data_IF_113214489103
#
_entry.id   IF_113214489103
#
_cell.length_a   1.000
_cell.length_b   1.000
_cell.length_c   1.000
_cell.angle_alpha   90.00
_cell.angle_beta   90.00
_cell.angle_gamma   90.00
#
_symmetry.space_group_name_H-M   'P 1'
#
loop_
_entity.id
_entity.type
_entity.pdbx_description
1 polymer ?
#
# COMPACT_ATOMS: atom_id res chain seq x y z
N UNK A 1 -12.92 -5.08 21.82
CA UNK A 1 -12.98 -4.97 23.26
C UNK A 1 -12.90 -3.61 23.27
N UNK A 2 -13.90 -2.76 24.24
CA UNK A 2 -14.22 -1.63 24.68
C UNK A 2 -13.15 -0.61 25.20
N UNK A 3 -12.95 0.35 25.59
CA UNK A 3 -11.70 1.08 25.93
C UNK A 3 -12.04 1.35 27.17
N UNK A 4 -13.17 1.08 27.84
CA UNK A 4 -13.61 1.96 29.09
C UNK A 4 -13.08 1.65 30.47
N UNK A 5 -12.29 2.31 31.37
CA UNK A 5 -11.62 1.79 32.44
C UNK A 5 -11.94 1.70 33.87
N UNK A 6 -13.39 0.87 34.02
CA UNK A 6 -13.62 0.25 34.64
C UNK A 6 -12.89 -0.79 35.72
N UNK A 7 -13.24 -0.13 37.64
CA UNK A 7 -12.35 -1.30 38.17
C UNK A 7 -13.09 -2.66 38.15
N UNK A 8 -13.97 -2.84 37.62
CA UNK A 8 -14.47 -4.41 36.98
C UNK A 8 -13.69 -4.77 36.22
N UNK A 9 -13.42 -4.21 35.49
CA UNK A 9 -12.57 -5.19 34.25
C UNK A 9 -11.16 -4.97 34.69
N UNK A 10 -10.43 -3.94 35.54
CA UNK A 10 -9.19 -4.59 36.23
C UNK A 10 -9.10 -5.82 37.02
N UNK A 11 -10.54 -6.06 38.28
CA UNK A 11 -10.11 -6.88 38.84
C UNK A 11 -10.59 -8.09 38.33
N UNK A 12 -11.52 -8.44 36.84
CA UNK A 12 -11.20 -9.73 35.88
C UNK A 12 -10.11 -9.40 35.36
N UNK A 13 -9.43 -8.82 35.11
CA UNK A 13 -7.99 -9.14 34.34
C UNK A 13 -7.03 -9.44 35.22
N UNK A 14 -7.14 -8.95 36.58
CA UNK A 14 -5.98 -9.60 37.47
C UNK A 14 -6.57 -10.97 37.81
N UNK A 15 -7.98 -11.92 38.25
CA UNK A 15 -8.22 -13.03 38.12
C UNK A 15 -7.92 -14.02 37.43
N UNK A 16 -8.14 -13.40 36.01
CA UNK A 16 -7.47 -13.59 34.56
C UNK A 16 -5.38 -14.12 34.99
N UNK A 17 -4.98 -13.22 35.11
CA UNK A 17 -3.75 -12.95 35.10
C UNK A 17 -3.48 -14.14 36.28
N UNK A 18 -4.01 -13.99 37.23
CA UNK A 18 -3.67 -15.28 38.84
C UNK A 18 -4.05 -16.83 37.98
N UNK A 19 -4.68 -17.18 37.11
CA UNK A 19 -5.26 -18.41 35.89
C UNK A 19 -3.92 -18.37 35.76
N UNK A 20 -3.80 -17.81 34.66
CA UNK A 20 -2.79 -17.63 33.55
C UNK A 20 -1.36 -18.40 34.46
N UNK A 21 -1.03 -17.74 35.60
CA UNK A 21 0.16 -18.41 35.96
C UNK A 21 0.39 -19.32 37.01
N UNK A 22 -0.93 -19.15 37.41
CA UNK A 22 -1.38 -20.92 37.70
C UNK A 22 -0.96 -22.58 37.30
N UNK A 23 -1.16 -22.01 35.88
CA UNK A 23 -1.37 -23.21 34.41
C UNK A 23 -0.16 -23.06 33.72
N UNK A 24 0.24 -22.12 33.71
CA UNK A 24 1.49 -21.44 32.13
C UNK A 24 2.59 -21.21 33.33
N UNK A 25 4.07 -21.50 32.52
CA UNK A 25 5.52 -20.83 33.19
C UNK A 25 5.01 -19.60 32.76
N UNK A 26 6.33 -18.87 33.00
CA UNK A 26 6.89 -17.64 32.67
C UNK A 26 7.21 -17.60 31.14
N UNK A 27 7.85 -18.63 30.61
CA UNK A 27 8.47 -19.00 28.73
C UNK A 27 6.92 -19.15 28.31
N UNK A 28 6.01 -19.99 28.49
CA UNK A 28 4.50 -19.94 28.21
C UNK A 28 3.71 -18.96 28.23
N UNK A 29 3.89 -17.83 28.59
CA UNK A 29 3.31 -16.47 29.12
C UNK A 29 4.14 -15.72 28.00
N UNK A 30 5.22 -15.48 28.20
CA UNK A 30 5.79 -15.10 27.19
C UNK A 30 5.75 -14.99 25.56
N UNK A 31 6.04 -15.96 25.67
CA UNK A 31 5.50 -17.04 23.83
C UNK A 31 3.81 -16.44 23.54
N UNK A 32 3.26 -16.04 24.56
CA UNK A 32 1.97 -15.94 24.18
C UNK A 32 1.89 -14.99 23.67
N UNK A 33 2.47 -14.22 24.77
CA UNK A 33 2.52 -12.38 24.29
C UNK A 33 3.14 -12.20 23.05
N UNK A 34 4.65 -12.84 22.22
CA UNK A 34 5.23 -12.26 21.71
C UNK A 34 4.46 -12.80 20.57
N UNK A 35 3.66 -13.97 20.84
CA UNK A 35 2.74 -14.27 19.36
C UNK A 35 1.90 -13.93 19.09
N UNK A 36 0.95 -12.68 20.41
CA UNK A 36 -0.28 -12.41 20.10
C UNK A 36 -0.36 -11.00 20.08
N UNK A 37 0.52 -10.12 20.68
CA UNK A 37 0.59 -8.87 20.52
C UNK A 37 0.74 -8.25 19.07
N UNK A 38 -0.80 -7.25 18.90
CA UNK A 38 -0.58 -6.47 17.53
C UNK A 38 0.59 -5.28 17.47
N UNK A 39 1.37 -5.26 16.88
CA UNK A 39 2.94 -4.41 16.51
C UNK A 39 2.48 -3.29 14.90
N UNK A 40 1.49 -3.74 14.65
CA UNK A 40 1.00 -2.57 13.78
C UNK A 40 0.71 -2.91 12.28
N UNK A 41 0.37 -2.42 11.32
CA UNK A 41 0.36 -2.61 9.53
C UNK A 41 0.28 -4.28 9.17
N UNK A 42 -1.25 -4.46 10.16
CA UNK A 42 -1.19 -5.69 10.34
C UNK A 42 -0.62 -7.52 10.74
N UNK A 43 0.53 -6.72 11.30
CA UNK A 43 1.39 -7.54 12.11
C UNK A 43 0.99 -7.72 13.42
N UNK A 44 0.46 -9.08 14.02
CA UNK A 44 0.73 -10.01 15.13
C UNK A 44 1.23 -10.51 15.47
N UNK A 45 2.30 -10.67 16.94
CA UNK A 45 3.04 -11.48 16.86
C UNK A 45 4.65 -10.44 16.35
N UNK A 46 6.01 -10.94 16.92
CA UNK A 46 6.85 -10.14 16.47
C UNK A 46 7.56 -10.65 15.74
N UNK A 47 7.72 -12.28 15.16
CA UNK A 47 7.83 -13.05 13.56
C UNK A 47 7.19 -11.89 12.78
N UNK A 48 5.91 -11.81 12.63
CA UNK A 48 5.20 -10.82 11.65
C UNK A 48 5.44 -9.58 11.20
N UNK A 49 6.13 -8.91 12.50
CA UNK A 49 6.59 -7.43 12.82
C UNK A 49 7.98 -7.47 12.15
N UNK A 50 8.78 -8.50 12.58
CA UNK A 50 10.30 -8.54 11.80
C UNK A 50 10.06 -8.68 10.40
N UNK A 51 9.26 -9.57 9.91
CA UNK A 51 8.94 -9.77 8.48
C UNK A 51 8.24 -8.42 7.72
N UNK A 52 7.34 -7.95 8.33
CA UNK A 52 6.49 -6.78 8.39
C UNK A 52 7.76 -5.43 7.72
N UNK A 53 8.40 -5.01 8.92
CA UNK A 53 8.93 -3.84 8.63
C UNK A 53 10.79 -4.47 8.58
N UNK A 54 11.33 -5.26 8.72
CA UNK A 54 12.47 -5.00 7.93
C UNK A 54 13.03 -6.21 7.11
N UNK A 55 11.79 -7.05 7.02
CA UNK A 55 12.26 -8.52 5.66
C UNK A 55 13.06 -9.81 6.81
N UNK A 56 13.26 -9.75 7.87
CA UNK A 56 13.81 -10.56 8.80
C UNK A 56 13.32 -11.67 9.44
N UNK A 57 13.74 -12.75 10.04
CA UNK A 57 12.94 -13.36 10.88
C UNK A 57 13.58 -12.69 12.36
N UNK A 58 12.60 -12.81 13.65
CA UNK A 58 12.98 -11.98 14.53
C UNK A 58 14.15 -13.04 15.52
N UNK A 59 14.33 -13.87 15.19
CA UNK A 59 16.14 -14.37 15.60
C UNK A 59 17.26 -13.73 14.87
N UNK A 60 16.65 -13.19 13.55
CA UNK A 60 18.15 -12.24 12.94
C UNK A 60 18.12 -10.60 12.75
N UNK A 61 17.13 -9.98 13.94
CA UNK A 61 17.15 -8.92 14.19
C UNK A 61 18.55 -8.26 14.70
N UNK A 62 19.15 -7.32 14.73
CA UNK A 62 20.04 -6.82 15.71
C UNK A 62 18.84 -5.78 16.67
N UNK A 63 20.57 -5.25 17.86
CA UNK A 63 19.48 -4.19 19.56
C UNK A 63 18.90 -3.22 18.56
N UNK A 64 18.70 -2.42 17.52
CA UNK A 64 18.55 -1.49 17.08
C UNK A 64 16.83 -1.62 16.54
N UNK A 65 16.87 -3.19 15.75
CA UNK A 65 15.38 -3.08 14.74
C UNK A 65 14.63 -4.01 16.36
N UNK A 66 15.22 -4.38 17.06
CA UNK A 66 14.50 -5.34 18.53
C UNK A 66 14.01 -3.90 19.30
N UNK A 67 14.29 -3.11 19.28
CA UNK A 67 14.20 -1.72 20.10
C UNK A 67 13.35 -1.39 19.57
N UNK A 68 13.04 -0.32 18.24
CA UNK A 68 12.07 -0.66 17.16
C UNK A 68 10.94 -1.52 17.69
N UNK A 69 10.32 -2.51 17.44
CA UNK A 69 9.41 -3.51 17.68
C UNK A 69 9.19 -3.10 19.36
N UNK A 70 10.07 -3.55 20.07
CA UNK A 70 9.59 -3.42 21.78
C UNK A 70 9.13 -2.14 21.95
N UNK A 71 9.18 -0.74 20.78
CA UNK A 71 8.74 0.71 21.03
C UNK A 71 7.13 0.42 20.49
N UNK A 72 6.56 -0.39 19.94
CA UNK A 72 5.58 -0.26 18.99
C UNK A 72 4.13 -0.69 20.22
N UNK A 73 3.95 -1.82 21.37
CA UNK A 73 3.08 -1.93 21.81
C UNK A 73 2.28 -1.16 22.64
N UNK A 74 3.05 -0.15 22.48
CA UNK A 74 2.09 1.34 23.39
C UNK A 74 1.34 2.04 22.86
N UNK A 75 1.70 2.02 21.39
CA UNK A 75 0.43 2.95 20.08
C UNK A 75 1.15 2.72 19.12
N UNK A 76 1.08 1.17 18.43
CA UNK A 76 2.01 0.49 17.19
C UNK A 76 1.72 1.96 16.12
N UNK A 77 -0.07 2.45 16.17
CA UNK A 77 -0.14 3.25 14.81
C UNK A 77 0.54 4.49 14.96
N UNK A 78 1.04 4.92 16.38
CA UNK A 78 1.46 5.81 16.63
C UNK A 78 3.28 6.08 16.10
N UNK A 79 3.34 5.24 16.57
CA UNK A 79 5.36 4.88 16.33
C UNK A 79 5.33 4.10 15.67
N UNK A 80 4.62 3.79 14.44
CA UNK A 80 5.01 3.12 13.41
C UNK A 80 5.80 3.33 12.73
N UNK A 81 7.30 2.92 12.10
CA UNK A 81 8.13 3.77 11.60
C UNK A 81 8.09 3.80 10.02
N UNK A 82 6.87 2.94 9.14
CA UNK A 82 6.60 3.75 8.32
C UNK A 82 5.88 4.67 7.58
N UNK A 83 5.35 4.97 8.98
CA UNK A 83 4.53 6.31 8.97
C UNK A 83 4.85 7.81 9.71
N UNK A 84 5.50 7.24 10.81
CA UNK A 84 6.24 8.46 11.52
C UNK A 84 7.65 7.65 12.15
N UNK A 85 8.38 8.25 11.31
CA UNK A 85 9.78 7.63 11.39
C UNK A 85 10.39 8.17 12.35
N UNK A 86 10.36 9.26 12.94
CA UNK A 86 10.99 10.71 13.95
C UNK A 86 10.39 9.83 15.21
N UNK A 87 8.99 9.41 15.61
CA UNK A 87 8.48 9.28 16.56
C UNK A 87 8.92 7.71 16.70
N UNK A 88 8.86 7.06 15.98
CA UNK A 88 9.35 5.21 16.34
C UNK A 88 10.95 5.39 16.77
N UNK A 89 11.72 6.50 16.08
CA UNK A 89 13.26 6.36 16.87
C UNK A 89 13.22 7.37 17.94
N UNK A 90 12.22 8.46 18.22
CA UNK A 90 12.57 8.63 19.77
C UNK A 90 11.59 7.67 20.97
N UNK A 91 11.27 6.67 20.00
CA UNK A 91 10.74 5.66 21.30
C UNK A 91 11.86 4.19 21.06
N UNK A 92 12.40 4.09 20.52
CA UNK A 92 13.45 3.43 20.08
C UNK A 92 14.34 3.88 21.22
N UNK A 93 14.86 4.68 21.00
CA UNK A 93 16.02 5.95 21.86
C UNK A 93 15.76 5.27 23.53
N UNK A 94 14.05 5.68 23.99
CA UNK A 94 13.93 5.62 25.48
C UNK A 94 14.11 4.00 25.56
N UNK A 95 13.69 3.20 24.90
CA UNK A 95 13.86 1.09 24.98
C UNK A 95 15.17 1.45 25.17
N UNK A 96 15.83 1.47 24.49
CA UNK A 96 17.61 1.64 24.42
C UNK A 96 18.17 2.18 25.99
N UNK A 97 17.69 3.11 26.26
CA UNK A 97 17.73 3.85 27.49
C UNK A 97 17.08 2.96 28.77
N UNK A 98 15.61 2.60 28.79
CA UNK A 98 15.59 1.89 29.69
C UNK A 98 16.12 0.56 30.00
N UNK A 99 17.11 -0.01 28.93
CA UNK A 99 17.70 -1.35 29.02
C UNK A 99 18.90 -0.92 29.42
N UNK A 100 19.74 -0.03 29.02
CA UNK A 100 20.93 0.80 29.62
C UNK A 100 20.47 0.57 31.53
N UNK A 101 19.52 1.54 31.85
CA UNK A 101 18.89 1.62 33.20
C UNK A 101 18.42 0.76 33.87
N UNK A 102 18.47 -1.02 33.33
CA UNK A 102 18.22 -2.06 33.58
C UNK A 102 19.62 -2.92 33.44
N UNK A 103 20.47 -2.64 33.00
CA UNK A 103 21.42 -3.26 32.64
C UNK A 103 21.72 -4.29 31.98
N UNK A 104 20.84 -4.06 30.69
CA UNK A 104 20.69 -5.22 29.93
C UNK A 104 21.58 -5.28 29.01
N UNK A 105 22.38 -4.10 28.51
CA UNK A 105 22.60 -3.68 27.64
C UNK A 105 24.22 -2.56 28.13
N UNK A 106 25.17 -2.13 27.36
CA UNK A 106 25.76 -0.92 27.69
C UNK A 106 25.41 0.49 27.28
N UNK A 107 26.32 1.25 27.54
CA UNK A 107 25.84 2.54 27.01
C UNK A 107 26.69 2.78 25.61
N UNK A 108 27.82 1.80 25.27
CA UNK A 108 28.07 1.50 24.59
C UNK A 108 27.48 1.00 23.00
N UNK A 109 26.88 -0.28 23.33
CA UNK A 109 25.60 -0.34 22.47
C UNK A 109 24.78 0.05 21.97
N UNK A 110 24.30 0.89 23.31
CA UNK A 110 22.83 1.99 23.40
C UNK A 110 23.22 2.93 22.03
N UNK A 111 24.38 3.42 21.80
CA UNK A 111 25.07 4.29 21.29
C UNK A 111 24.87 3.70 19.81
N UNK A 112 25.23 2.71 19.62
CA UNK A 112 25.55 1.93 18.73
C UNK A 112 24.24 1.94 17.62
N UNK A 113 23.48 1.63 18.79
CA UNK A 113 21.98 0.98 18.32
C UNK A 113 20.88 2.41 17.87
N UNK A 114 21.76 3.38 18.75
CA UNK A 114 20.89 4.73 17.96
C UNK A 114 21.12 5.26 17.09
N UNK A 115 22.69 5.46 16.71
CA UNK A 115 22.89 5.60 15.03
C UNK A 115 22.79 4.57 14.09
N UNK A 116 22.80 3.49 14.40
CA UNK A 116 22.01 2.75 13.62
C UNK A 116 21.10 2.92 12.73
N UNK A 117 21.36 3.01 11.24
CA UNK A 117 20.73 2.99 10.32
C UNK A 117 19.36 2.46 9.81
N UNK A 118 18.29 2.93 10.18
CA UNK A 118 17.58 1.51 10.03
C UNK A 118 16.28 1.33 8.70
N UNK A 119 16.87 0.32 7.65
CA UNK A 119 16.13 -0.44 6.65
C UNK A 119 14.58 -0.27 7.06
N UNK A 120 13.84 0.87 7.03
CA UNK A 120 12.66 0.35 7.56
C UNK A 120 11.71 -0.37 5.86
N UNK A 121 11.72 -1.59 5.90
CA UNK A 121 10.83 -2.28 4.98
C UNK A 121 9.66 -1.98 4.28
N UNK A 122 8.92 -0.81 2.91
CA UNK A 122 7.74 -0.72 2.81
C UNK A 122 7.14 -2.06 2.58
N UNK A 123 5.81 -2.21 3.07
CA UNK A 123 4.96 -3.95 3.14
C UNK A 123 4.91 -4.08 1.51
N UNK A 124 5.64 -4.52 0.63
CA UNK A 124 4.77 -5.26 -0.69
C UNK A 124 4.49 -6.63 -0.61
N UNK A 125 3.45 -6.68 -0.87
CA UNK A 125 2.81 -7.54 -1.04
C UNK A 125 2.58 -8.00 -2.30
N UNK A 126 3.51 -8.43 -3.12
CA UNK A 126 3.63 -8.80 -4.75
C UNK A 126 3.08 -9.50 -4.97
N UNK A 127 1.92 -10.70 -4.31
CA UNK A 127 0.69 -11.26 -5.07
C UNK A 127 -0.42 -10.25 -5.52
N UNK A 128 -0.47 -9.42 -4.35
CA UNK A 128 -1.61 -8.52 -4.12
C UNK A 128 -1.57 -7.31 -5.44
N UNK A 129 0.04 -6.77 -5.34
CA UNK A 129 0.49 -5.32 -6.33
C UNK A 129 0.35 -6.13 -7.61
N UNK A 130 1.25 -6.87 -7.90
CA UNK A 130 1.38 -7.76 -9.33
C UNK A 130 0.34 -8.83 -9.89
N UNK A 131 -0.66 -9.31 -9.16
CA UNK A 131 -1.51 -10.77 -9.63
C UNK A 131 -2.52 -10.69 -8.42
N UNK A 132 -3.09 -9.47 -8.76
CA UNK A 132 -4.68 -8.79 -7.56
C UNK A 132 -5.61 -9.55 -7.92
N UNK A 133 -5.57 -9.93 -9.27
CA UNK A 133 -7.05 -10.77 -9.85
C UNK A 133 -6.98 -11.80 -9.34
N UNK A 134 -5.31 -12.83 -9.08
CA UNK A 134 -5.40 -14.36 -9.25
C UNK A 134 -5.35 -14.41 -8.05
N UNK A 135 -4.64 -13.27 -7.22
CA UNK A 135 -5.09 -13.63 -5.23
C UNK A 135 -6.58 -13.37 -4.99
N UNK A 136 -6.95 -12.73 -5.62
CA UNK A 136 -8.48 -12.37 -5.08
C UNK A 136 -9.27 -13.57 -5.49
N UNK A 137 -9.02 -14.28 -6.79
CA UNK A 137 -9.47 -15.76 -7.13
C UNK A 137 -9.27 -16.50 -5.94
N UNK A 138 -8.06 -16.62 -5.70
CA UNK A 138 -7.79 -17.56 -4.43
C UNK A 138 -8.10 -17.23 -3.16
N UNK A 139 -8.27 -16.06 -2.65
CA UNK A 139 -8.95 -15.37 -1.37
C UNK A 139 -10.36 -16.24 -1.75
N UNK A 140 -11.32 -15.92 -2.62
CA UNK A 140 -12.15 -16.02 -2.70
C UNK A 140 -12.79 -17.93 -2.71
N UNK A 141 -11.73 -18.31 -3.26
CA UNK A 141 -11.91 -20.13 -3.23
C UNK A 141 -11.77 -20.69 -1.94
N UNK A 142 -10.82 -19.61 -1.11
CA UNK A 142 -10.10 -20.68 0.30
C UNK A 142 -11.61 -20.23 1.27
N UNK A 143 -11.79 -19.07 0.87
CA UNK A 143 -12.91 -18.26 1.97
C UNK A 143 -13.68 -19.16 1.57
N UNK A 144 -14.19 -19.73 0.51
CA UNK A 144 -15.93 -20.50 -0.02
C UNK A 144 -15.76 -22.03 0.18
N UNK A 145 -14.28 -22.66 -0.14
CA UNK A 145 -13.76 -24.05 0.57
C UNK A 145 -13.76 -23.74 2.61
N UNK A 146 -13.27 -23.42 2.76
CA UNK A 146 -12.84 -23.44 4.28
C UNK A 146 -13.27 -22.69 5.18
N UNK A 147 -14.24 -21.49 4.82
CA UNK A 147 -14.85 -20.74 5.31
C UNK A 147 -14.29 -19.34 6.32
N UNK A 148 -15.24 -18.54 6.25
CA UNK A 148 -14.32 -17.31 6.24
C UNK A 148 -12.91 -16.88 7.98
N UNK A 149 -13.89 -17.50 8.58
CA UNK A 149 -13.03 -17.41 10.27
C UNK A 149 -11.52 -18.92 9.53
N UNK A 150 -11.82 -19.36 9.13
CA UNK A 150 -10.34 -20.67 8.63
C UNK A 150 -9.58 -19.52 8.30
N UNK A 151 -9.79 -19.12 6.98
CA UNK A 151 -8.76 -18.09 6.07
C UNK A 151 -8.45 -17.33 7.17
N UNK A 152 -9.37 -16.55 8.07
CA UNK A 152 -8.40 -15.13 8.48
C UNK A 152 -7.82 -15.35 10.07
N UNK A 153 -8.51 -16.58 10.94
CA UNK A 153 -7.52 -16.82 11.88
C UNK A 153 -6.79 -18.07 11.88
N UNK A 154 -6.84 -18.78 11.14
CA UNK A 154 -5.68 -19.89 11.52
C UNK A 154 -4.24 -19.92 10.72
N UNK A 155 -3.98 -19.29 10.39
CA UNK A 155 -2.55 -18.88 9.72
C UNK A 155 -1.92 -19.44 8.43
N UNK A 156 -2.89 -19.70 7.78
CA UNK A 156 -2.77 -20.91 6.33
C UNK A 156 -1.78 -20.05 5.48
N UNK A 157 -0.89 -21.18 4.98
CA UNK A 157 0.23 -21.18 4.59
C UNK A 157 -0.49 -21.65 2.93
N UNK A 158 -1.01 -20.72 2.03
CA UNK A 158 -1.77 -21.10 0.59
C UNK A 158 -0.22 -21.06 -0.46
N UNK A 159 -0.11 -22.61 -1.06
CA UNK A 159 0.72 -22.41 -2.06
C UNK A 159 -0.03 -22.92 -3.25
N UNK A 160 0.12 -21.93 -4.53
CA UNK A 160 -0.44 -22.32 -6.00
C UNK A 160 0.45 -22.10 -6.92
N UNK A 161 -0.30 -22.69 -8.55
CA UNK A 161 0.52 -22.65 -9.21
C UNK A 161 0.77 -21.80 -10.36
N UNK A 162 0.62 -20.16 -9.34
CA UNK A 162 0.94 -19.15 -10.24
C UNK A 162 2.22 -18.36 -10.74
N UNK A 163 2.24 -18.47 -11.72
CA UNK A 163 3.33 -17.95 -12.50
C UNK A 163 3.23 -16.22 -12.67
N UNK A 164 4.14 -15.50 -11.96
CA UNK A 164 3.97 -14.08 -11.85
C UNK A 164 4.30 -13.51 -13.34
N UNK A 165 5.16 -14.17 -14.18
CA UNK A 165 5.67 -13.51 -15.52
C UNK A 165 5.04 -14.07 -16.65
N UNK A 166 4.28 -14.80 -16.57
CA UNK A 166 3.03 -15.42 -17.01
C UNK A 166 1.40 -14.21 -16.95
N UNK A 167 1.48 -14.14 -16.10
CA UNK A 167 0.43 -13.35 -15.46
C UNK A 167 0.78 -11.92 -16.00
N UNK A 168 1.54 -11.73 -15.72
CA UNK A 168 1.80 -10.14 -15.98
C UNK A 168 1.72 -9.62 -17.76
N UNK A 169 2.90 -10.44 -18.17
CA UNK A 169 2.35 -11.22 -20.26
C UNK A 169 0.94 -10.97 -20.58
N UNK A 170 -0.14 -12.02 -19.33
CA UNK A 170 -1.54 -12.17 -19.97
C UNK A 170 -1.87 -10.79 -20.03
N UNK A 171 -2.04 -9.93 -18.70
CA UNK A 171 -2.45 -8.66 -18.44
C UNK A 171 -1.62 -8.05 -19.27
N UNK A 172 -0.97 -7.53 -19.81
CA UNK A 172 0.12 -6.67 -20.77
C UNK A 172 -1.14 -7.12 -22.23
N UNK A 173 -0.87 -8.32 -22.95
CA UNK A 173 -1.82 -8.70 -23.97
C UNK A 173 -3.29 -8.53 -24.16
N UNK A 174 -4.04 -8.45 -22.81
CA UNK A 174 -5.30 -8.00 -22.84
C UNK A 174 -5.78 -6.50 -22.67
N UNK A 175 -4.89 -5.81 -22.06
CA UNK A 175 -4.64 -4.52 -22.51
C UNK A 175 -4.82 -3.98 -23.85
N UNK A 176 -3.58 -4.41 -24.34
CA UNK A 176 -3.11 -4.27 -25.71
C UNK A 176 -4.80 -4.21 -26.59
N UNK A 177 -4.98 -5.66 -26.43
CA UNK A 177 -6.00 -6.47 -27.16
C UNK A 177 -7.50 -5.26 -26.68
N UNK A 178 -7.87 -5.40 -25.61
CA UNK A 178 -8.70 -4.19 -24.99
C UNK A 178 -8.26 -2.65 -25.74
N UNK A 179 -7.30 -2.30 -25.80
CA UNK A 179 -6.48 -0.89 -26.51
C UNK A 179 -6.99 -1.01 -28.22
N UNK A 180 -6.83 -1.93 -28.66
CA UNK A 180 -6.81 -2.37 -30.31
C UNK A 180 -8.52 -2.93 -30.39
N UNK A 181 -8.96 -3.20 -29.88
CA UNK A 181 -10.50 -2.81 -29.95
C UNK A 181 -11.10 -1.86 -29.94
N UNK A 182 -10.83 -0.90 -28.20
CA UNK A 182 -11.50 0.27 -28.17
C UNK A 182 -10.95 1.08 -29.67
N UNK A 183 -9.51 1.12 -30.25
CA UNK A 183 -9.16 1.92 -31.29
C UNK A 183 -10.00 1.65 -33.05
N UNK A 184 -10.32 -0.07 -32.79
CA UNK A 184 -11.07 -0.41 -34.12
C UNK A 184 -12.64 0.29 -34.13
N UNK A 185 -13.15 0.22 -32.93
CA UNK A 185 -14.90 1.07 -32.51
C UNK A 185 -14.83 2.29 -32.88
N UNK A 186 -13.49 2.95 -33.18
CA UNK A 186 -13.81 4.31 -33.53
C UNK A 186 -13.66 5.52 -31.99
N UNK A 187 -13.93 7.13 -31.83
CA UNK A 187 -13.68 7.83 -30.94
C UNK A 187 -15.21 8.35 -30.81
N UNK A 188 -15.64 7.53 -29.89
CA UNK A 188 -16.59 7.75 -28.84
C UNK A 188 -17.22 8.91 -28.08
N UNK A 189 -16.50 10.31 -28.55
CA UNK A 189 -16.88 11.58 -27.96
C UNK A 189 -15.91 11.44 -26.53
N UNK A 190 -15.80 12.40 -25.92
CA UNK A 190 -14.89 13.03 -25.03
C UNK A 190 -15.56 13.02 -23.64
N UNK A 191 -14.92 11.82 -22.56
CA UNK A 191 -15.15 11.42 -21.24
C UNK A 191 -16.17 12.23 -20.34
N UNK A 192 -15.93 13.50 -20.49
CA UNK A 192 -16.39 14.89 -19.81
C UNK A 192 -16.61 16.37 -20.70
N UNK A 193 -17.53 17.20 -20.49
CA UNK A 193 -17.57 18.30 -20.51
C UNK A 193 -17.02 19.00 -19.73
N UNK A 194 -16.67 20.09 -19.44
CA UNK A 194 -16.55 20.86 -18.32
C UNK A 194 -16.74 22.43 -18.60
N UNK A 195 -17.09 23.06 -17.55
CA UNK A 195 -17.04 24.43 -17.87
C UNK A 195 -15.81 25.19 -17.19
N UNK A 196 -15.67 26.41 -17.85
CA UNK A 196 -14.69 27.17 -18.24
C UNK A 196 -13.62 27.52 -16.81
N UNK A 197 -14.86 27.77 -15.71
CA UNK A 197 -14.55 27.98 -14.01
C UNK A 197 -13.91 27.05 -13.46
N UNK A 198 -13.95 26.03 -13.68
CA UNK A 198 -13.95 24.48 -12.98
C UNK A 198 -12.28 24.23 -13.85
N UNK A 199 -11.80 24.84 -14.89
CA UNK A 199 -10.60 24.01 -15.50
C UNK A 199 -9.22 24.71 -14.40
N UNK A 200 -9.24 25.51 -13.50
CA UNK A 200 -8.30 25.53 -12.57
C UNK A 200 -8.33 24.47 -11.60
N UNK A 201 -9.38 24.07 -11.12
CA UNK A 201 -9.71 22.54 -10.36
C UNK A 201 -8.93 21.37 -10.71
N UNK A 202 -9.55 21.13 -12.39
CA UNK A 202 -9.19 20.34 -12.86
C UNK A 202 -7.50 20.30 -12.84
N UNK A 203 -6.85 21.16 -13.18
CA UNK A 203 -5.85 21.43 -13.65
C UNK A 203 -5.04 21.08 -12.59
N UNK A 204 -5.31 21.61 -11.17
CA UNK A 204 -5.13 21.53 -9.65
C UNK A 204 -4.61 20.23 -9.83
N UNK A 205 -5.54 19.60 -9.72
CA UNK A 205 -5.50 17.78 -9.30
C UNK A 205 -4.60 17.23 -10.63
N UNK A 206 -4.87 17.28 -11.64
CA UNK A 206 -3.47 16.40 -13.23
C UNK A 206 -2.99 17.18 -12.94
N UNK A 207 -2.17 18.15 -12.03
CA UNK A 207 -0.78 18.48 -11.72
C UNK A 207 -0.53 17.57 -10.90
N UNK A 208 -1.11 17.81 -9.64
CA UNK A 208 -0.90 16.41 -8.18
C UNK A 208 -0.51 15.24 -8.76
N UNK A 209 -1.69 14.41 -9.54
CA UNK A 209 -1.49 13.27 -10.22
C UNK A 209 -0.17 12.98 -11.30
N UNK A 210 0.79 13.61 -11.68
CA UNK A 210 1.49 14.29 -12.53
C UNK A 210 2.71 14.23 -11.46
N UNK A 211 2.71 14.89 -10.24
CA UNK A 211 4.08 14.87 -9.83
C UNK A 211 3.97 13.62 -9.19
N UNK A 212 3.05 12.91 -8.60
CA UNK A 212 3.10 11.76 -8.33
C UNK A 212 3.61 10.20 -9.10
N UNK A 213 3.08 10.76 -10.46
CA UNK A 213 3.68 9.44 -11.12
C UNK A 213 4.64 10.04 -12.31
N UNK A 214 4.80 11.41 -12.72
CA UNK A 214 5.63 11.96 -13.62
C UNK A 214 4.99 11.96 -15.07
N UNK A 215 5.84 11.82 -15.83
CA UNK A 215 5.39 11.10 -17.19
C UNK A 215 6.64 10.54 -18.01
N UNK A 216 5.45 9.48 -18.56
CA UNK A 216 6.44 7.97 -18.93
C UNK A 216 6.07 7.98 -20.33
N UNK A 217 6.48 7.14 -21.24
CA UNK A 217 6.01 6.66 -22.67
C UNK A 217 4.72 5.34 -22.16
N UNK A 218 3.73 5.73 -22.59
CA UNK A 218 2.50 4.61 -22.28
C UNK A 218 1.70 5.12 -21.61
N UNK A 219 1.98 5.97 -20.55
CA UNK A 219 1.48 6.29 -19.26
C UNK A 219 -0.21 7.17 -19.67
N UNK A 220 -1.29 6.19 -19.43
CA UNK A 220 -2.57 6.83 -19.63
C UNK A 220 -2.82 7.60 -18.66
N UNK A 221 -3.55 9.06 -19.30
CA UNK A 221 -4.06 10.24 -18.84
C UNK A 221 -4.89 10.88 -19.34
N UNK A 222 -5.74 11.84 -18.34
CA UNK A 222 -6.83 12.86 -19.12
C UNK A 222 -6.23 13.75 -19.12
N UNK A 223 -6.95 14.68 -20.25
CA UNK A 223 -5.82 15.70 -20.36
C UNK A 223 -7.42 16.74 -21.29
N UNK A 224 -7.32 18.12 -21.02
CA UNK A 224 -8.48 19.30 -21.28
C UNK A 224 -7.48 20.02 -22.95
N UNK A 225 -8.46 19.50 -23.30
CA UNK A 225 -8.57 20.22 -24.77
C UNK A 225 -8.59 21.68 -24.70
N UNK A 226 -7.49 21.97 -25.13
CA UNK A 226 -7.63 23.82 -25.26
C UNK A 226 -7.95 24.30 -26.62
N UNK A 227 -7.74 23.41 -27.68
CA UNK A 227 -7.56 24.65 -29.07
C UNK A 227 -7.39 23.05 -29.74
N UNK A 228 -8.66 23.16 -30.75
CA UNK A 228 -8.60 22.23 -31.61
C UNK A 228 -7.71 22.89 -33.02
N UNK A 229 -7.11 22.38 -33.79
CA UNK A 229 -6.57 23.37 -34.82
C UNK A 229 -6.95 22.05 -36.56
N UNK A 230 -6.65 22.56 -37.66
CA UNK A 230 -6.64 21.84 -38.85
C UNK A 230 -6.04 20.26 -39.17
N UNK A 231 -4.76 19.94 -38.08
CA UNK A 231 -4.21 19.31 -38.23
C UNK A 231 -3.58 18.77 -36.94
N UNK A 232 -4.28 19.25 -35.88
CA UNK A 232 -3.57 18.93 -34.40
C UNK A 232 -4.50 19.34 -33.15
N UNK A 233 -4.65 18.45 -32.33
CA UNK A 233 -5.63 18.94 -31.11
C UNK A 233 -4.26 19.64 -30.07
N UNK A 234 -4.69 20.67 -29.00
CA UNK A 234 -3.43 20.98 -28.26
C UNK A 234 -4.19 20.70 -26.91
N UNK A 235 -3.42 20.09 -25.96
CA UNK A 235 -3.92 19.55 -24.70
C UNK A 235 -3.26 19.72 -23.39
N UNK A 236 -3.56 20.21 -22.95
CA UNK A 236 -3.12 20.17 -21.11
C UNK A 236 -3.60 19.41 -20.10
N UNK A 237 -2.46 19.53 -19.34
CA UNK A 237 -2.20 18.29 -18.35
C UNK A 237 -1.78 18.86 -17.08
N UNK A 238 -1.91 19.77 -16.43
CA UNK A 238 -1.66 20.06 -15.13
C UNK A 238 -0.62 21.70 -15.67
N UNK A 239 0.33 21.89 -15.27
CA UNK A 239 1.26 22.94 -15.82
C UNK A 239 1.34 22.30 -17.24
N UNK A 240 2.27 21.77 -17.55
CA UNK A 240 2.37 21.48 -19.06
C UNK A 240 1.17 20.96 -20.30
N UNK A 241 1.92 21.50 -21.50
CA UNK A 241 0.97 21.40 -22.36
C UNK A 241 1.73 20.25 -23.69
N UNK A 242 0.69 19.36 -24.35
CA UNK A 242 0.94 18.89 -25.17
C UNK A 242 0.34 19.09 -26.55
N UNK A 243 0.59 18.31 -27.34
CA UNK A 243 -0.47 17.82 -28.62
C UNK A 243 -0.42 16.66 -29.46
N UNK A 244 -1.87 16.06 -30.09
CA UNK A 244 -2.17 15.20 -30.78
C UNK A 244 -2.59 15.47 -31.93
N UNK A 245 -1.29 15.04 -33.24
CA UNK A 245 -1.39 14.81 -34.53
C UNK A 245 -2.78 14.50 -35.20
N UNK A 246 -3.49 14.98 -36.08
CA UNK A 246 -4.71 14.44 -36.67
C UNK A 246 -4.24 13.01 -37.70
N UNK A 247 -2.92 12.27 -37.97
CA UNK A 247 -2.51 11.53 -38.23
C UNK A 247 -2.41 10.17 -36.90
N UNK A 248 -2.18 10.45 -35.91
CA UNK A 248 -1.44 9.44 -34.88
C UNK A 248 -3.36 9.37 -34.82
N UNK A 249 -4.23 10.44 -34.76
CA UNK A 249 -6.15 10.13 -34.83
C UNK A 249 -6.51 9.29 -35.82
N UNK A 250 -5.91 8.53 -36.52
CA UNK A 250 -6.57 7.66 -37.67
C UNK A 250 -7.70 7.07 -37.30
N UNK A 251 -7.07 6.25 -35.81
CA UNK A 251 -7.99 5.24 -35.13
C UNK A 251 -9.69 5.73 -34.67
N UNK A 252 -9.42 7.40 -34.49
CA UNK A 252 -10.28 8.27 -34.11
C UNK A 252 -11.50 8.62 -35.19
N UNK A 253 -11.20 8.57 -36.32
CA UNK A 253 -12.12 8.63 -37.66
C UNK A 253 -12.99 7.45 -37.72
N UNK A 254 -14.28 8.17 -37.71
CA UNK A 254 -15.93 7.44 -37.52
C UNK A 254 -15.83 7.09 -39.26
N UNK A 255 -16.30 5.34 -39.43
CA UNK A 255 -16.30 5.34 -40.65
C UNK A 255 -17.57 5.99 -41.33
N UNK A 256 -17.43 7.52 -41.41
CA UNK A 256 -18.21 7.97 -42.18
C UNK A 256 -19.66 8.32 -41.78
N UNK A 257 -20.40 9.53 -41.65
CA UNK A 257 -19.64 10.90 -41.02
C UNK A 257 -19.55 11.09 -39.71
N UNK A 258 -19.68 12.20 -39.38
CA UNK A 258 -19.73 14.41 -39.65
C UNK A 258 -19.17 14.96 -37.84
N UNK A 259 -18.78 15.51 -38.31
CA UNK A 259 -18.25 16.74 -36.87
C UNK A 259 -17.83 16.60 -36.04
N UNK A 260 -18.08 17.28 -34.68
CA UNK A 260 -18.14 16.45 -33.08
C UNK A 260 -16.36 16.65 -33.25
N UNK A 261 -15.77 17.59 -33.05
CA UNK A 261 -15.00 18.09 -31.79
C UNK A 261 -14.92 19.64 -31.45
N UNK A 262 -15.28 20.00 -30.23
CA UNK A 262 -15.66 21.76 -30.03
C UNK A 262 -14.65 21.92 -28.69
N UNK A 263 -14.47 23.22 -28.35
CA UNK A 263 -13.80 23.66 -27.33
C UNK A 263 -14.78 22.79 -25.32
N UNK A 264 -14.02 22.69 -24.82
CA UNK A 264 -14.12 22.10 -23.32
C UNK A 264 -13.96 20.75 -23.31
N UNK A 265 -13.47 19.87 -24.27
CA UNK A 265 -13.81 17.71 -24.10
C UNK A 265 -12.62 17.83 -23.54
N UNK A 266 -13.07 16.62 -22.75
CA UNK A 266 -11.71 16.24 -22.25
C UNK A 266 -11.49 14.41 -22.86
N UNK A 267 -10.24 14.36 -23.37
CA UNK A 267 -9.63 13.38 -23.55
C UNK A 267 -8.77 12.04 -22.77
N UNK A 268 -9.30 10.60 -23.14
CA UNK A 268 -8.24 9.70 -22.51
C UNK A 268 -7.55 9.68 -23.87
N UNK A 269 -5.75 9.81 -23.25
CA UNK A 269 -4.78 9.59 -24.03
C UNK A 269 -4.29 7.94 -23.68
N UNK A 270 -4.45 7.09 -24.48
CA UNK A 270 -3.74 5.61 -24.68
C UNK A 270 -2.40 5.41 -24.90
#
# INVERSE_FOLDING_TARGET
>A
MTAERTYERKIREAILAYKIERYLTKDEILYLYLNQIYLGHGAYGVEAAAQNYFNKSAKDLNLAECAILAGLPQAPSKYSPFHHFDKAKARQIYVLNQMVDKQYITKEDSAAAIEYELDIMPRKNLYIEEVPYYTEHVRSYVEDKFGRKTLYTQGLRIETAVNLDLQKIAREEVDRGLRAIDKRQGYRGPLKHIKKGDFSAFLKHSQKELTETGIQVGLITKGLVVKVSRRKVSVRIGSKMGYIPFDDMRWARNPIPKDILTRSDIQRRL
#
